data_IF_715792473478
#
_entry.id   IF_715792473478
#
_cell.length_a   1.000
_cell.length_b   1.000
_cell.length_c   1.000
_cell.angle_alpha   90.00
_cell.angle_beta   90.00
_cell.angle_gamma   90.00
#
_symmetry.space_group_name_H-M   'P 1'
#
loop_
_entity.id
_entity.type
_entity.pdbx_description
1 polymer ?
#
# COMPACT_ATOMS: atom_id res chain seq x y z
N UNK A 1 -46.70 -35.17 -6.38
CA UNK A 1 -47.54 -33.40 -6.15
C UNK A 1 -48.32 -33.99 -4.77
N UNK A 2 -47.47 -33.46 -3.76
CA UNK A 2 -48.17 -33.21 -2.56
C UNK A 2 -47.15 -31.56 -1.86
N UNK A 3 -48.63 -30.97 -1.79
CA UNK A 3 -48.70 -29.07 -1.61
C UNK A 3 -48.87 -29.77 -0.15
N UNK A 4 -48.20 -28.52 0.82
CA UNK A 4 -47.93 -28.57 2.20
C UNK A 4 -48.41 -27.19 2.28
N UNK A 5 -49.48 -26.93 2.88
CA UNK A 5 -50.18 -25.79 2.80
C UNK A 5 -49.89 -24.91 4.65
N UNK A 6 -49.46 -23.73 4.58
CA UNK A 6 -49.25 -23.30 5.87
C UNK A 6 -50.53 -22.83 6.40
N UNK A 7 -50.55 -22.97 7.70
CA UNK A 7 -52.06 -22.92 8.11
C UNK A 7 -51.19 -21.53 9.79
N UNK A 8 -51.99 -20.01 9.26
CA UNK A 8 -51.37 -19.52 10.62
C UNK A 8 -52.76 -19.36 11.43
N UNK A 9 -53.11 -19.78 12.55
CA UNK A 9 -53.82 -19.49 13.59
C UNK A 9 -53.38 -18.67 14.70
N UNK A 10 -53.24 -17.39 14.77
CA UNK A 10 -52.84 -16.68 15.99
C UNK A 10 -53.83 -17.00 17.35
N UNK A 11 -53.01 -16.56 18.48
CA UNK A 11 -54.08 -16.18 19.57
C UNK A 11 -52.89 -15.62 20.25
N UNK A 12 -52.60 -14.08 20.57
CA UNK A 12 -51.82 -13.39 21.84
C UNK A 12 -51.50 -14.01 23.00
N UNK A 13 -50.53 -13.55 23.38
CA UNK A 13 -49.80 -13.57 25.10
C UNK A 13 -49.41 -11.90 24.53
N UNK A 14 -49.59 -10.95 25.07
CA UNK A 14 -48.94 -10.00 25.60
C UNK A 14 -47.89 -10.07 27.21
N UNK A 15 -47.00 -9.56 27.21
CA UNK A 15 -46.07 -9.88 27.63
C UNK A 15 -45.04 -8.48 27.90
N UNK A 16 -45.57 -6.90 28.31
CA UNK A 16 -44.83 -6.10 28.68
C UNK A 16 -43.40 -6.79 29.49
N UNK A 17 -42.45 -6.22 29.63
CA UNK A 17 -41.08 -6.34 30.51
C UNK A 17 -40.05 -5.66 29.59
N UNK A 18 -40.16 -4.67 30.41
CA UNK A 18 -39.27 -3.43 31.00
C UNK A 18 -37.56 -3.36 30.34
N UNK A 19 -37.02 -2.09 29.57
CA UNK A 19 -35.61 -1.94 29.72
C UNK A 19 -34.88 -2.33 30.49
N UNK A 20 -33.86 -2.94 31.26
CA UNK A 20 -33.15 -2.99 31.73
C UNK A 20 -31.59 -2.86 31.45
N UNK A 21 -31.41 -1.81 30.61
CA UNK A 21 -29.44 -2.03 31.06
C UNK A 21 -29.00 -2.33 32.41
N UNK A 22 -28.17 -3.32 32.24
CA UNK A 22 -27.36 -3.69 33.47
C UNK A 22 -26.07 -5.28 32.81
N UNK A 23 -25.02 -4.14 32.95
CA UNK A 23 -23.38 -4.69 33.28
C UNK A 23 -23.40 -6.08 33.46
N UNK A 24 -23.01 -7.32 32.41
CA UNK A 24 -21.91 -8.63 33.08
C UNK A 24 -20.62 -7.72 32.77
N UNK A 25 -20.07 -8.17 33.71
CA UNK A 25 -18.45 -8.40 34.24
C UNK A 25 -18.16 -10.07 34.22
N UNK A 26 -17.65 -10.85 33.40
CA UNK A 26 -16.77 -11.92 33.61
C UNK A 26 -17.10 -13.22 32.69
N UNK A 27 -16.48 -13.53 31.94
CA UNK A 27 -16.56 -14.71 30.88
C UNK A 27 -15.43 -15.22 30.75
N UNK A 28 -14.68 -14.95 31.18
CA UNK A 28 -13.05 -15.72 30.72
C UNK A 28 -13.50 -17.35 30.29
N UNK A 29 -13.32 -17.39 29.06
CA UNK A 29 -13.04 -18.55 29.14
C UNK A 29 -12.45 -18.40 27.05
N UNK A 30 -11.79 -19.13 26.62
CA UNK A 30 -11.50 -19.60 25.39
C UNK A 30 -10.57 -18.90 24.29
N UNK A 31 -9.60 -18.34 25.29
CA UNK A 31 -8.19 -17.64 24.22
C UNK A 31 -7.22 -18.90 23.67
N UNK A 32 -7.50 -19.32 22.98
CA UNK A 32 -6.84 -20.07 21.71
C UNK A 32 -6.10 -18.86 20.31
N UNK A 33 -4.84 -18.61 20.96
CA UNK A 33 -3.25 -18.18 19.81
C UNK A 33 -3.85 -18.80 18.86
N UNK A 34 -4.00 -18.42 17.78
CA UNK A 34 -3.74 -18.80 16.32
C UNK A 34 -2.07 -18.70 16.34
N UNK A 35 -1.72 -20.14 16.43
CA UNK A 35 -0.08 -19.93 16.10
C UNK A 35 0.23 -19.49 14.78
N UNK A 36 1.16 -18.89 14.12
CA UNK A 36 2.19 -18.58 13.28
C UNK A 36 3.87 -18.72 13.95
N UNK A 37 3.72 -20.15 14.17
CA UNK A 37 5.62 -20.12 15.03
C UNK A 37 5.90 -19.97 16.05
N UNK A 38 5.47 -20.94 17.40
CA UNK A 38 5.98 -21.01 18.64
C UNK A 38 6.94 -20.08 19.28
N UNK A 39 6.83 -19.83 20.52
CA UNK A 39 7.65 -19.57 21.80
C UNK A 39 8.88 -18.46 22.28
N UNK A 40 8.86 -17.56 23.05
CA UNK A 40 8.14 -18.06 24.31
C UNK A 40 7.41 -17.18 25.07
N UNK A 41 6.65 -17.09 26.46
CA UNK A 41 5.80 -16.28 26.82
C UNK A 41 6.12 -15.69 27.94
N UNK A 42 6.23 -14.68 28.37
CA UNK A 42 6.26 -13.75 29.67
C UNK A 42 4.72 -12.35 29.76
N UNK A 43 4.56 -12.91 30.79
CA UNK A 43 3.60 -11.87 30.55
C UNK A 43 3.76 -10.42 30.79
N UNK A 44 3.25 -9.40 30.40
CA UNK A 44 3.41 -7.99 30.37
C UNK A 44 2.06 -7.22 29.44
N UNK A 45 1.31 -6.36 29.79
CA UNK A 45 0.63 -5.62 29.32
C UNK A 45 1.40 -4.48 27.92
N UNK A 46 1.12 -5.33 27.05
CA UNK A 46 1.73 -4.95 25.67
C UNK A 46 1.79 -5.86 24.73
N UNK A 47 1.18 -5.85 24.03
CA UNK A 47 1.16 -7.25 22.72
C UNK A 47 2.34 -7.32 22.25
N UNK A 48 3.24 -8.35 22.27
CA UNK A 48 4.65 -8.06 21.14
C UNK A 48 3.86 -7.94 20.07
N UNK A 49 4.70 -6.60 19.40
CA UNK A 49 4.79 -6.27 18.43
C UNK A 49 5.38 -7.66 16.59
N UNK A 50 4.31 -7.74 16.20
CA UNK A 50 5.37 -8.58 14.97
C UNK A 50 6.34 -8.51 14.33
N UNK A 51 7.37 -9.02 14.33
CA UNK A 51 8.84 -8.26 13.94
C UNK A 51 8.74 -8.19 12.63
N UNK A 52 9.24 -7.14 11.53
CA UNK A 52 9.26 -7.25 10.08
C UNK A 52 9.77 -8.16 9.53
N UNK A 53 9.24 -8.83 8.54
CA UNK A 53 9.94 -10.07 7.58
C UNK A 53 9.36 -10.05 6.05
N UNK A 54 10.36 -10.38 5.55
CA UNK A 54 9.93 -10.24 3.89
C UNK A 54 8.62 -11.44 3.76
N UNK A 55 7.96 -11.30 2.68
CA UNK A 55 6.98 -12.28 2.36
C UNK A 55 7.64 -12.27 0.53
N UNK A 56 7.11 -14.08 0.24
CA UNK A 56 7.63 -14.51 -0.98
C UNK A 56 5.86 -13.92 -1.42
N UNK A 57 6.49 -13.09 -3.04
CA UNK A 57 5.66 -13.42 -4.27
C UNK A 57 4.83 -14.84 -5.16
N UNK A 58 5.98 -15.54 -4.83
CA UNK A 58 5.77 -16.66 -5.25
C UNK A 58 4.76 -17.59 -4.50
N UNK A 59 4.89 -17.41 -3.05
CA UNK A 59 4.19 -18.13 -1.86
C UNK A 59 3.10 -17.78 -2.06
N UNK A 60 2.50 -16.10 -2.12
CA UNK A 60 0.90 -15.17 -2.42
C UNK A 60 0.98 -15.35 -3.48
N UNK A 61 1.09 -15.96 -4.62
CA UNK A 61 0.39 -15.98 -5.85
C UNK A 61 -0.03 -17.50 -6.03
N UNK A 62 0.22 -18.60 -4.97
CA UNK A 62 0.03 -19.68 -5.13
C UNK A 62 -1.31 -19.63 -4.12
N UNK A 63 -1.40 -19.15 -3.53
CA UNK A 63 -2.90 -18.88 -2.63
C UNK A 63 -3.93 -18.15 -3.33
N UNK A 64 -3.68 -17.68 -4.51
CA UNK A 64 -4.83 -17.27 -4.96
C UNK A 64 -6.15 -18.11 -5.27
N UNK A 65 -7.21 -18.01 -5.34
CA UNK A 65 -8.16 -18.36 -5.60
C UNK A 65 -8.09 -19.01 -7.65
N UNK A 66 -9.02 -19.61 -8.10
CA UNK A 66 -9.37 -19.87 -9.37
C UNK A 66 -9.79 -19.08 -10.26
N UNK A 67 -10.67 -17.42 -9.42
CA UNK A 67 -11.48 -16.86 -9.71
C UNK A 67 -10.95 -15.46 -8.95
N UNK A 68 -10.94 -14.20 -9.44
CA UNK A 68 -10.89 -13.21 -8.39
C UNK A 68 -12.24 -12.04 -8.98
N UNK A 69 -13.00 -11.60 -8.34
CA UNK A 69 -13.82 -10.33 -8.47
C UNK A 69 -13.61 -9.47 -8.09
N UNK A 70 -13.66 -8.31 -8.99
CA UNK A 70 -12.94 -6.98 -8.58
C UNK A 70 -14.05 -5.90 -8.93
N UNK A 71 -13.49 -4.27 -8.46
CA UNK A 71 -14.39 -3.28 -9.34
C UNK A 71 -13.15 -2.37 -10.54
N UNK A 72 -13.87 -1.15 -10.17
CA UNK A 72 -12.83 -0.42 -11.31
C UNK A 72 -12.76 0.87 -10.14
N UNK A 73 -11.81 1.40 -9.64
CA UNK A 73 -12.02 2.70 -9.74
C UNK A 73 -11.46 3.61 -9.97
N UNK A 74 -12.06 4.51 -10.20
CA UNK A 74 -11.58 5.85 -11.11
C UNK A 74 -11.07 6.87 -10.31
N UNK A 75 -9.88 7.46 -10.54
CA UNK A 75 -8.85 8.65 -10.31
C UNK A 75 -8.38 9.60 -10.98
N UNK A 76 -9.38 10.94 -10.77
CA UNK A 76 -9.63 11.67 -11.41
C UNK A 76 -8.26 13.06 -11.04
N UNK A 77 -7.23 12.86 -11.25
CA UNK A 77 -6.59 13.95 -11.03
C UNK A 77 -6.70 15.49 -11.05
N UNK A 78 -6.90 16.44 -10.34
CA UNK A 78 -7.47 17.79 -10.44
C UNK A 78 -5.56 18.11 -10.67
N UNK A 79 -5.94 18.64 -12.06
CA UNK A 79 -4.56 19.26 -12.89
C UNK A 79 -5.57 20.87 -13.55
N UNK A 80 -4.32 21.78 -13.38
CA UNK A 80 -4.92 23.48 -14.17
C UNK A 80 -4.15 23.24 -15.58
N UNK A 81 -3.79 22.00 -16.09
CA UNK A 81 -3.38 21.98 -17.28
C UNK A 81 -4.39 21.04 -18.20
N UNK A 82 -4.61 20.73 -19.84
CA UNK A 82 -4.93 19.92 -20.33
C UNK A 82 -5.37 18.50 -19.95
N UNK A 83 -6.38 18.41 -19.47
CA UNK A 83 -7.39 17.10 -18.29
C UNK A 83 -6.16 15.99 -18.78
N UNK A 84 -5.05 15.77 -17.96
CA UNK A 84 -4.41 14.53 -17.22
C UNK A 84 -5.70 13.32 -17.32
N UNK A 85 -5.11 12.17 -18.56
CA UNK A 85 -6.23 11.12 -18.44
C UNK A 85 -6.73 10.52 -17.30
N UNK A 86 -7.67 10.36 -16.76
CA UNK A 86 -8.43 9.86 -16.03
C UNK A 86 -7.88 8.41 -16.04
N UNK A 87 -6.89 7.90 -14.31
CA UNK A 87 -6.77 6.66 -14.57
C UNK A 87 -7.58 5.84 -13.62
N UNK A 88 -8.01 4.81 -14.41
CA UNK A 88 -8.84 3.47 -13.89
C UNK A 88 -8.04 2.39 -13.38
N UNK A 89 -8.34 2.09 -11.67
CA UNK A 89 -7.30 0.89 -11.23
C UNK A 89 -8.19 -0.05 -11.30
N UNK A 90 -8.32 -0.89 -10.74
CA UNK A 90 -8.92 -2.57 -10.35
C UNK A 90 -8.39 -2.68 -9.12
N UNK A 91 -9.32 -2.70 -8.56
CA UNK A 91 -9.33 -3.49 -7.20
C UNK A 91 -9.84 -4.35 -6.34
N UNK A 92 -10.19 -5.44 -5.55
CA UNK A 92 -11.06 -5.91 -4.75
C UNK A 92 -11.37 -5.21 -3.82
N UNK A 93 -13.15 -5.36 -3.60
CA UNK A 93 -13.83 -4.64 -2.62
C UNK A 93 -13.54 -5.71 -1.28
N UNK A 94 -13.98 -5.44 0.21
CA UNK A 94 -14.22 -5.61 1.51
C UNK A 94 -15.03 -6.83 0.95
N UNK A 95 -15.96 -7.08 0.52
CA UNK A 95 -17.14 -8.04 0.42
C UNK A 95 -16.43 -9.48 -0.37
N UNK A 96 -15.21 -8.93 -1.79
CA UNK A 96 -15.11 -10.30 -2.57
C UNK A 96 -13.65 -10.54 -1.57
N UNK A 97 -13.19 -10.28 -0.61
CA UNK A 97 -12.20 -10.54 0.46
C UNK A 97 -12.72 -11.63 1.69
N UNK A 98 -13.96 -10.99 1.80
CA UNK A 98 -14.83 -11.62 3.02
C UNK A 98 -15.49 -12.99 1.95
N UNK A 99 -15.74 -12.72 0.85
CA UNK A 99 -16.56 -14.19 0.55
C UNK A 99 -15.33 -15.24 0.01
N UNK A 100 -14.54 -15.02 -0.23
CA UNK A 100 -12.86 -15.81 -0.72
C UNK A 100 -12.83 -16.18 0.73
N UNK A 101 -12.43 -15.63 1.96
CA UNK A 101 -12.48 -15.42 3.34
C UNK A 101 -13.50 -17.01 3.46
N UNK A 102 -14.73 -17.32 3.87
CA UNK A 102 -15.63 -17.76 3.99
C UNK A 102 -15.88 -19.03 2.65
N UNK A 103 -15.33 -18.79 1.73
CA UNK A 103 -14.98 -19.94 1.23
C UNK A 103 -13.91 -21.03 1.17
N UNK A 104 -12.29 -20.19 1.57
CA UNK A 104 -11.23 -21.03 2.23
C UNK A 104 -11.29 -21.48 3.85
N UNK A 105 -12.35 -21.12 4.35
CA UNK A 105 -12.62 -21.49 6.10
C UNK A 105 -12.87 -22.99 6.29
N UNK A 106 -11.84 -23.86 6.65
CA UNK A 106 -12.14 -25.22 6.65
C UNK A 106 -13.18 -25.28 8.05
N UNK A 107 -14.37 -25.77 7.73
CA UNK A 107 -15.32 -25.94 9.09
C UNK A 107 -14.45 -26.44 10.34
N UNK A 108 -13.61 -27.28 10.63
CA UNK A 108 -12.78 -27.65 11.73
C UNK A 108 -11.24 -27.24 11.79
N UNK A 109 -11.00 -26.38 11.14
CA UNK A 109 -9.88 -24.93 11.84
C UNK A 109 -10.29 -23.65 11.83
N UNK A 110 -11.26 -23.39 11.12
CA UNK A 110 -12.12 -21.88 11.51
C UNK A 110 -10.93 -21.00 11.59
N UNK A 111 -10.16 -20.97 10.92
CA UNK A 111 -8.49 -20.33 10.85
C UNK A 111 -9.16 -18.92 9.92
N UNK A 112 -10.26 -18.54 9.45
CA UNK A 112 -10.11 -16.85 9.11
C UNK A 112 -11.83 -16.73 10.05
N UNK A 113 -12.16 -17.16 11.03
CA UNK A 113 -13.10 -16.23 11.66
C UNK A 113 -13.02 -15.59 12.15
N UNK A 114 -11.55 -15.22 13.17
CA UNK A 114 -10.79 -13.37 13.72
C UNK A 114 -10.64 -12.71 12.36
N UNK A 115 -10.38 -12.78 11.09
CA UNK A 115 -10.48 -11.68 9.92
C UNK A 115 -12.16 -11.45 9.27
N UNK A 116 -12.92 -12.58 9.40
CA UNK A 116 -14.46 -12.61 8.74
C UNK A 116 -14.94 -11.70 9.78
N UNK A 117 -15.18 -12.10 11.41
CA UNK A 117 -15.45 -11.24 12.32
C UNK A 117 -14.84 -9.39 12.38
N UNK A 118 -13.41 -9.41 12.08
CA UNK A 118 -13.01 -8.30 11.52
C UNK A 118 -13.55 -7.44 11.03
N UNK A 119 -13.92 -8.16 9.79
CA UNK A 119 -14.76 -6.80 8.62
C UNK A 119 -16.08 -6.54 9.23
N UNK A 120 -16.93 -7.43 9.99
CA UNK A 120 -18.04 -7.31 9.92
C UNK A 120 -18.10 -6.14 11.01
N UNK A 121 -17.14 -5.92 11.92
CA UNK A 121 -17.14 -5.14 12.97
C UNK A 121 -16.50 -3.26 12.86
N UNK A 122 -16.41 -3.25 11.65
CA UNK A 122 -15.30 -2.51 10.69
C UNK A 122 -13.97 -3.00 10.81
N UNK A 123 -13.42 -2.29 9.99
CA UNK A 123 -11.83 -2.51 9.25
C UNK A 123 -10.54 -2.38 10.19
N UNK A 124 -11.30 -1.97 11.36
CA UNK A 124 -10.06 -1.88 12.58
C UNK A 124 -10.04 -2.61 13.79
N UNK A 125 -8.92 -3.25 14.41
CA UNK A 125 -9.43 -3.62 15.66
C UNK A 125 -7.80 -3.66 16.02
N UNK A 126 -7.72 -2.24 17.00
CA UNK A 126 -6.18 -2.38 17.46
C UNK A 126 -5.12 -4.07 17.91
N UNK A 127 -3.81 -4.19 17.42
CA UNK A 127 -3.09 -5.28 17.89
C UNK A 127 -3.24 -6.84 17.40
N UNK A 128 -4.67 -6.31 16.68
CA UNK A 128 -5.38 -7.98 16.04
C UNK A 128 -5.28 -8.11 14.43
N UNK A 129 -5.70 -6.23 13.99
CA UNK A 129 -6.21 -6.12 12.63
C UNK A 129 -5.97 -4.45 12.31
N UNK A 130 -4.25 -4.30 11.77
CA UNK A 130 -4.88 -3.17 12.01
C UNK A 130 -4.92 -2.23 10.82
N UNK A 131 -6.03 -2.75 9.87
CA UNK A 131 -7.04 -2.19 8.57
C UNK A 131 -6.05 -2.92 7.47
N UNK A 132 -6.35 -2.14 6.25
CA UNK A 132 -5.95 -2.35 5.21
C UNK A 132 -6.68 -2.92 3.90
N UNK A 133 -7.46 -3.66 4.28
CA UNK A 133 -8.40 -4.77 3.23
C UNK A 133 -9.37 -3.13 2.76
N UNK A 134 -10.07 -2.20 3.49
CA UNK A 134 -11.11 -1.16 2.96
C UNK A 134 -9.53 0.04 2.20
N UNK A 135 -10.53 0.44 0.69
CA UNK A 135 -9.73 2.09 0.17
C UNK A 135 -10.04 2.77 1.06
N UNK A 136 -9.44 3.46 1.34
CA UNK A 136 -9.41 4.63 2.55
C UNK A 136 -9.44 6.23 2.15
N UNK A 137 -10.06 6.94 1.90
CA UNK A 137 -9.97 7.96 0.89
C UNK A 137 -8.61 9.09 1.17
N UNK A 138 -7.36 8.78 2.00
CA UNK A 138 -6.40 9.84 2.00
C UNK A 138 -5.48 9.18 0.99
N UNK A 139 -6.10 7.45 0.62
CA UNK A 139 -5.17 6.80 -0.49
C UNK A 139 -5.32 7.13 -1.95
N UNK A 140 -6.61 7.43 -2.17
CA UNK A 140 -7.21 8.37 -3.40
C UNK A 140 -6.55 9.42 -3.53
N UNK A 141 -6.94 10.24 -2.50
CA UNK A 141 -6.23 11.92 -2.67
C UNK A 141 -4.72 11.83 -3.02
N UNK A 142 -3.60 10.65 -2.44
CA UNK A 142 -2.31 10.48 -2.66
C UNK A 142 -2.22 10.33 -3.93
N UNK A 143 -3.16 8.91 -4.24
CA UNK A 143 -3.33 8.84 -5.83
C UNK A 143 -3.64 9.97 -6.62
N UNK A 144 -4.17 10.54 -6.65
CA UNK A 144 -4.39 11.70 -7.41
C UNK A 144 -3.13 12.76 -7.26
N UNK A 145 -2.67 12.92 -6.40
CA UNK A 145 -1.68 14.18 -6.35
C UNK A 145 -0.46 13.27 -6.98
N UNK A 146 -0.06 11.96 -7.04
CA UNK A 146 0.86 11.02 -7.80
C UNK A 146 1.09 10.93 -9.32
N UNK A 147 -0.90 10.79 -9.50
CA UNK A 147 -0.91 10.92 -10.97
C UNK A 147 -0.52 12.41 -11.65
N UNK A 148 -0.84 13.34 -11.31
CA UNK A 148 -0.54 14.93 -11.33
C UNK A 148 0.78 15.04 -11.54
N UNK A 149 1.61 15.10 -10.64
CA UNK A 149 2.81 15.84 -10.34
C UNK A 149 4.08 14.34 -10.38
N UNK A 150 3.90 13.34 -9.98
CA UNK A 150 5.00 12.22 -10.03
C UNK A 150 5.29 11.64 -11.05
N UNK A 151 4.17 11.05 -11.86
CA UNK A 151 4.15 10.18 -12.83
C UNK A 151 4.99 11.07 -13.47
N UNK A 152 4.32 12.52 -14.09
CA UNK A 152 5.00 13.36 -15.17
C UNK A 152 5.98 13.44 -14.83
N UNK A 153 6.96 13.61 -13.42
CA UNK A 153 7.98 13.90 -13.24
C UNK A 153 8.74 12.40 -13.42
N UNK A 154 8.62 11.46 -13.38
CA UNK A 154 9.21 10.14 -13.34
C UNK A 154 9.70 9.94 -15.30
N UNK A 155 8.07 10.71 -16.12
CA UNK A 155 8.54 10.03 -17.44
C UNK A 155 9.19 11.39 -18.08
N UNK A 156 9.20 12.48 -17.30
CA UNK A 156 10.59 13.63 -17.95
C UNK A 156 11.90 13.44 -17.43
N UNK A 157 12.33 12.19 -16.25
CA UNK A 157 13.71 11.57 -16.00
C UNK A 157 13.81 10.20 -16.46
N UNK A 158 12.62 9.84 -17.33
CA UNK A 158 12.47 8.57 -18.38
C UNK A 158 12.87 9.31 -19.87
N UNK A 159 12.77 10.34 -20.56
CA UNK A 159 12.70 10.96 -21.75
C UNK A 159 14.17 11.48 -21.75
N UNK A 160 14.52 12.38 -20.43
CA UNK A 160 16.16 12.88 -20.75
C UNK A 160 17.28 11.84 -20.79
N UNK A 161 16.73 10.82 -20.57
CA UNK A 161 17.71 9.87 -20.27
C UNK A 161 19.04 9.74 -19.40
N UNK A 162 18.08 10.50 -18.25
CA UNK A 162 18.72 9.73 -16.70
C UNK A 162 18.84 8.69 -16.42
N UNK A 163 19.64 7.61 -16.54
CA UNK A 163 19.37 6.52 -16.39
C UNK A 163 19.62 6.08 -14.53
N UNK A 164 19.08 6.46 -13.88
CA UNK A 164 18.55 6.24 -12.42
C UNK A 164 18.03 5.19 -12.02
N UNK A 165 18.46 4.39 -11.16
CA UNK A 165 17.12 3.67 -10.41
C UNK A 165 15.25 4.18 -9.62
N UNK A 166 15.17 3.75 -9.58
CA UNK A 166 13.50 4.32 -9.04
C UNK A 166 12.95 3.26 -7.82
N UNK A 167 13.21 3.40 -6.79
CA UNK A 167 12.86 2.66 -5.37
C UNK A 167 10.94 3.80 -5.18
N UNK A 168 10.40 2.84 -5.10
CA UNK A 168 8.73 3.34 -4.75
C UNK A 168 8.58 2.15 -3.35
N UNK A 169 8.31 2.80 -2.17
CA UNK A 169 8.02 2.09 -0.84
C UNK A 169 6.75 2.55 -0.41
N UNK A 170 6.10 1.96 -0.46
CA UNK A 170 4.85 2.05 0.34
C UNK A 170 4.43 1.46 1.44
N UNK A 171 4.33 2.27 2.46
CA UNK A 171 4.35 2.50 4.05
C UNK A 171 2.67 1.67 4.48
N UNK A 172 2.48 0.57 5.03
CA UNK A 172 1.23 0.71 5.29
C UNK A 172 0.01 0.65 3.84
N UNK A 173 0.06 0.11 3.08
CA UNK A 173 0.08 -0.30 1.80
C UNK A 173 -1.51 -0.36 1.54
N UNK A 174 -1.91 -1.41 2.20
CA UNK A 174 -3.45 -1.84 2.39
C UNK A 174 -3.68 -2.19 0.41
N UNK A 175 -4.67 -1.80 0.13
CA UNK A 175 -5.40 -1.18 -1.42
C UNK A 175 -3.91 -1.22 -2.59
N UNK A 176 -3.06 -0.66 -1.94
CA UNK A 176 -2.32 0.10 -3.06
C UNK A 176 -2.30 1.06 -3.75
N UNK A 177 -3.56 1.59 -3.65
CA UNK A 177 -3.99 2.79 -4.90
C UNK A 177 -2.75 3.43 -5.48
N UNK A 178 -2.25 3.95 -4.43
CA UNK A 178 -0.91 4.94 -4.75
C UNK A 178 -0.08 4.46 -5.40
N UNK A 179 0.56 3.32 -5.37
CA UNK A 179 1.65 2.57 -5.82
C UNK A 179 1.31 2.15 -7.41
N UNK A 180 0.21 1.46 -7.36
CA UNK A 180 -1.26 1.37 -8.53
C UNK A 180 -0.70 1.85 -9.13
N UNK A 181 -0.82 3.29 -9.33
CA UNK A 181 -1.47 4.45 -10.08
C UNK A 181 -0.05 4.72 -10.75
N UNK A 182 1.17 4.33 -10.40
CA UNK A 182 2.75 4.60 -10.71
C UNK A 182 2.65 3.07 -11.55
N UNK A 183 2.52 2.09 -11.16
CA UNK A 183 2.22 0.97 -12.23
C UNK A 183 1.44 0.49 -12.86
N UNK A 184 0.51 1.18 -12.89
CA UNK A 184 -0.44 1.36 -13.89
C UNK A 184 -0.22 1.92 -15.52
N UNK A 185 0.35 3.25 -15.19
CA UNK A 185 1.47 4.23 -16.21
C UNK A 185 2.82 3.17 -16.48
N UNK A 186 3.46 2.53 -15.36
CA UNK A 186 4.48 1.87 -16.17
C UNK A 186 3.69 0.51 -17.13
N UNK A 187 2.72 -0.03 -17.05
CA UNK A 187 2.51 -1.41 -17.59
C UNK A 187 1.50 -0.84 -18.69
N UNK A 188 0.93 0.55 -19.34
CA UNK A 188 0.59 0.84 -20.21
C UNK A 188 1.04 1.10 -21.27
N UNK A 189 2.71 1.31 -20.83
CA UNK A 189 3.69 1.38 -22.17
C UNK A 189 3.91 0.69 -22.64
N UNK A 190 4.19 -0.04 -23.98
CA UNK A 190 4.45 -1.21 -25.00
C UNK A 190 5.85 -1.72 -24.03
N UNK A 191 5.68 -3.62 -24.26
CA UNK A 191 6.84 -3.81 -23.55
C UNK A 191 8.12 -3.29 -24.38
N UNK A 192 9.54 -3.43 -23.23
CA UNK A 192 10.15 -2.82 -24.05
C UNK A 192 10.99 -3.95 -24.69
N UNK A 193 11.36 -3.56 -26.15
CA UNK A 193 12.41 -4.44 -26.94
C UNK A 193 13.62 -4.98 -26.44
N UNK A 194 14.07 -3.55 -25.66
CA UNK A 194 15.70 -4.19 -25.60
C UNK A 194 15.38 -4.30 -23.59
N UNK A 195 16.64 -4.35 -23.37
CA UNK A 195 17.24 -4.94 -21.65
C UNK A 195 16.74 -3.47 -20.90
N UNK A 196 16.20 -3.58 -19.74
CA UNK A 196 15.48 -2.62 -18.85
C UNK A 196 16.90 -1.94 -18.71
N UNK A 197 16.81 -0.32 -19.19
CA UNK A 197 18.37 0.84 -19.03
C UNK A 197 18.38 1.20 -16.99
N UNK A 198 17.04 0.62 -16.46
CA UNK A 198 17.07 0.67 -15.08
C UNK A 198 16.34 0.18 -14.45
N UNK A 199 16.53 -0.24 -13.13
CA UNK A 199 15.44 -1.26 -12.37
C UNK A 199 14.32 -0.24 -11.31
N UNK A 200 13.09 -0.76 -11.46
CA UNK A 200 12.16 -0.08 -10.88
C UNK A 200 11.66 -0.87 -9.46
N UNK A 201 12.26 -0.93 -8.29
CA UNK A 201 11.77 -1.07 -7.31
C UNK A 201 10.80 -0.84 -6.62
N UNK A 202 9.41 -1.17 -6.66
CA UNK A 202 8.08 -1.83 -5.43
C UNK A 202 8.55 -2.19 -4.60
N UNK A 203 8.91 -1.54 -3.42
CA UNK A 203 8.55 -1.92 -1.54
C UNK A 203 6.91 -2.09 -1.28
N UNK A 204 6.28 -2.93 -1.20
CA UNK A 204 4.60 -2.62 -0.57
C UNK A 204 5.24 -3.35 1.06
N UNK A 205 4.20 -2.25 1.48
CA UNK A 205 4.21 -2.49 3.19
C UNK A 205 3.16 -2.35 3.79
N UNK A 206 2.85 -3.69 4.75
CA UNK A 206 1.58 -3.78 5.61
C UNK A 206 1.92 -4.62 6.81
N UNK A 207 1.29 -4.00 8.01
CA UNK A 207 1.37 -4.52 9.43
C UNK A 207 1.00 -6.22 8.95
N UNK A 208 0.28 -6.03 8.18
CA UNK A 208 -0.92 -7.68 8.27
C UNK A 208 -0.19 -8.49 6.96
N UNK A 209 0.40 -9.36 7.01
CA UNK A 209 0.76 -10.24 6.23
C UNK A 209 -0.75 -10.59 5.19
N UNK A 210 -2.24 -10.90 5.73
CA UNK A 210 -2.83 -11.27 5.39
C UNK A 210 -3.50 -10.06 3.84
N UNK A 211 -3.43 -9.13 4.35
CA UNK A 211 -3.46 -8.11 3.77
C UNK A 211 -3.02 -7.83 2.23
N UNK A 212 -1.58 -8.40 2.71
CA UNK A 212 -0.45 -8.04 1.45
C UNK A 212 -1.38 -9.27 0.26
N UNK A 213 -1.89 -10.75 1.01
CA UNK A 213 -2.09 -11.50 0.11
C UNK A 213 -3.34 -11.57 -0.16
N UNK A 214 -4.39 -11.16 0.32
CA UNK A 214 -5.60 -11.00 -0.03
C UNK A 214 -6.48 -9.81 -0.44
N UNK A 215 -4.88 -8.92 -0.85
CA UNK A 215 -5.41 -7.32 -1.41
C UNK A 215 -4.05 -7.01 -2.36
N UNK A 216 -3.39 -6.67 -1.49
CA UNK A 216 -2.16 -5.93 -2.50
C UNK A 216 -1.79 -6.44 -3.20
N UNK A 217 -1.54 -7.48 -3.32
CA UNK A 217 -0.96 -8.75 -4.91
C UNK A 217 -1.70 -8.93 -5.17
N UNK A 218 -3.50 -9.36 -5.33
CA UNK A 218 -4.48 -9.38 -6.21
C UNK A 218 -4.98 -8.07 -7.02
N UNK A 219 -4.48 -6.61 -6.39
CA UNK A 219 -4.73 -5.48 -6.80
C UNK A 219 -3.55 -5.30 -8.15
N UNK A 220 -2.45 -5.47 -7.88
CA UNK A 220 -1.22 -5.63 -8.69
C UNK A 220 -1.44 -6.54 -9.88
N UNK A 221 -1.75 -8.11 -9.45
CA UNK A 221 -2.51 -8.83 -10.88
C UNK A 221 -3.24 -7.82 -11.86
N UNK A 222 -4.37 -7.50 -10.97
CA UNK A 222 -5.58 -7.26 -11.59
C UNK A 222 -5.13 -6.04 -12.73
N UNK A 223 -4.10 -4.92 -12.05
CA UNK A 223 -3.46 -3.86 -12.62
C UNK A 223 -3.05 -4.07 -13.60
N UNK A 224 -2.21 -5.28 -13.64
CA UNK A 224 -1.15 -5.77 -14.62
C UNK A 224 -1.96 -6.21 -16.05
N UNK A 225 -2.99 -7.04 -15.82
CA UNK A 225 -3.72 -8.03 -16.34
C UNK A 225 -4.76 -6.43 -17.43
N UNK A 226 -5.25 -5.78 -16.46
CA UNK A 226 -6.10 -5.00 -17.32
C UNK A 226 -5.16 -3.77 -18.37
N UNK A 227 -4.27 -3.72 -17.49
CA UNK A 227 -3.28 -2.62 -18.69
C UNK A 227 -2.56 -3.48 -19.99
N UNK A 228 -2.37 -4.94 -19.94
CA UNK A 228 -1.70 -5.56 -20.88
C UNK A 228 -3.21 -5.68 -21.49
N UNK A 229 -4.44 -6.38 -21.39
CA UNK A 229 -5.90 -6.29 -22.47
C UNK A 229 -5.77 -4.76 -23.08
N UNK A 230 -5.94 -3.85 -22.32
CA UNK A 230 -5.88 -2.49 -22.70
C UNK A 230 -4.88 -1.98 -24.20
N UNK A 231 -3.33 -2.81 -24.37
CA UNK A 231 -2.92 -2.51 -24.90
C UNK A 231 -3.04 -3.79 -26.49
N UNK A 232 -3.51 -4.84 -26.01
CA UNK A 232 -4.08 -5.59 -26.79
C UNK A 232 -5.19 -5.42 -27.65
N UNK A 233 -6.27 -4.95 -27.09
CA UNK A 233 -7.65 -4.25 -27.60
C UNK A 233 -7.93 -3.01 -27.31
N UNK A 234 -6.86 -1.79 -28.16
CA UNK A 234 -7.18 -0.80 -28.00
C UNK A 234 -8.67 -0.43 -28.59
N UNK A 235 -9.13 -0.80 -29.33
CA UNK A 235 -10.48 -0.44 -29.54
C UNK A 235 -11.97 -0.82 -28.46
N UNK A 236 -11.46 -0.87 -27.30
CA UNK A 236 -12.47 -1.28 -25.96
C UNK A 236 -12.04 -0.15 -24.98
N UNK A 237 -10.74 0.76 -25.19
CA UNK A 237 -10.41 1.48 -24.95
C UNK A 237 -11.47 2.62 -25.00
N UNK A 238 -12.31 2.98 -25.93
CA UNK A 238 -12.75 4.13 -26.51
C UNK A 238 -14.35 3.96 -26.24
N UNK A 239 -14.92 2.65 -26.07
CA UNK A 239 -16.29 2.15 -25.63
C UNK A 239 -16.31 2.39 -24.30
N UNK A 240 -15.67 2.53 -23.28
CA UNK A 240 -15.64 3.22 -22.02
C UNK A 240 -15.91 4.42 -21.66
N UNK A 241 -15.28 5.31 -22.46
CA UNK A 241 -15.38 6.83 -22.25
C UNK A 241 -17.13 7.34 -22.86
N UNK A 242 -17.25 6.63 -24.02
CA UNK A 242 -18.16 6.72 -24.71
C UNK A 242 -20.13 6.68 -24.21
N UNK A 243 -19.89 5.91 -23.34
CA UNK A 243 -21.66 5.89 -22.96
C UNK A 243 -22.50 7.18 -22.05
N UNK A 244 -21.93 8.47 -21.97
CA UNK A 244 -22.85 9.92 -21.49
C UNK A 244 -23.17 10.13 -22.79
N UNK A 245 -23.59 10.00 -23.99
CA UNK A 245 -24.22 10.75 -25.24
C UNK A 245 -25.64 10.08 -25.56
N UNK A 246 -26.57 10.07 -25.20
CA UNK A 246 -28.27 9.72 -25.47
C UNK A 246 -28.15 10.80 -26.79
N UNK A 247 -28.15 9.75 -27.71
CA UNK A 247 -29.14 10.61 -29.02
C UNK A 247 -29.93 8.92 -30.06
N UNK A 248 -30.48 8.78 -29.99
CA UNK A 248 -31.61 8.70 -30.77
C UNK A 248 -31.09 7.50 -32.24
N UNK A 249 -32.26 6.64 -32.15
CA UNK A 249 -32.68 5.76 -33.25
C UNK A 249 -31.45 5.16 -35.07
N UNK A 250 -32.45 3.78 -34.57
CA UNK A 250 -32.82 3.22 -35.85
C UNK A 250 -31.76 1.94 -36.22
N UNK A 251 -31.83 0.64 -36.19
CA UNK A 251 -31.95 -0.24 -37.40
C UNK A 251 -30.73 -0.85 -37.61
N UNK A 252 -30.76 -2.47 -36.88
CA UNK A 252 -30.33 -3.77 -37.38
C UNK A 252 -29.34 -3.85 -38.26
N UNK A 253 -28.58 -5.17 -38.14
CA UNK A 253 -28.49 -6.52 -38.79
C UNK A 253 -26.74 -6.46 -39.27
N UNK A 254 -26.37 -7.19 -38.81
CA UNK A 254 -25.38 -8.25 -39.14
C UNK A 254 -24.66 -8.76 -37.57
N UNK A 255 -24.60 -10.22 -38.58
CA UNK A 255 -24.47 -11.60 -37.40
C UNK A 255 -22.83 -11.73 -36.86
N UNK A 256 -23.26 -12.29 -35.51
CA UNK A 256 -21.75 -13.18 -34.85
C UNK A 256 -20.77 -13.08 -34.88
N UNK A 257 -19.93 -12.49 -34.01
CA UNK A 257 -18.69 -12.61 -33.62
C UNK A 257 -17.89 -12.28 -32.18
N UNK A 258 -18.56 -13.28 -31.10
CA UNK A 258 -17.79 -13.07 -29.79
C UNK A 258 -18.47 -11.94 -28.78
N UNK A 259 -19.44 -12.35 -28.33
CA UNK A 259 -19.62 -12.21 -26.89
C UNK A 259 -18.92 -10.71 -25.94
N UNK A 260 -19.24 -8.98 -26.00
CA UNK A 260 -19.20 -9.02 -25.04
C UNK A 260 -20.47 -8.11 -24.91
N UNK A 261 -21.62 -9.22 -24.59
CA UNK A 261 -23.02 -9.22 -24.46
C UNK A 261 -23.36 -7.87 -24.04
N UNK A 262 -23.65 -7.23 -24.39
CA UNK A 262 -24.22 -5.89 -23.53
C UNK A 262 -25.54 -6.42 -22.60
N UNK A 263 -25.54 -7.27 -21.59
CA UNK A 263 -26.25 -7.56 -20.67
C UNK A 263 -25.41 -7.38 -19.36
N UNK A 264 -26.37 -7.15 -18.13
CA UNK A 264 -25.90 -6.36 -16.95
C UNK A 264 -25.02 -5.51 -16.54
N UNK A 265 -25.17 -4.15 -16.53
CA UNK A 265 -24.35 -3.01 -16.07
C UNK A 265 -24.39 -3.62 -14.10
N UNK A 266 -25.06 -4.12 -13.70
CA UNK A 266 -24.43 -4.70 -12.53
C UNK A 266 -23.66 -6.19 -12.31
N UNK A 267 -23.07 -6.48 -13.22
CA UNK A 267 -22.27 -7.78 -13.09
C UNK A 267 -20.79 -7.30 -12.93
N UNK A 268 -20.13 -7.75 -11.97
CA UNK A 268 -18.83 -7.37 -11.76
C UNK A 268 -17.51 -8.14 -12.31
N UNK A 269 -16.74 -7.34 -12.64
CA UNK A 269 -15.93 -7.90 -13.74
C UNK A 269 -14.86 -9.37 -12.65
N UNK A 270 -14.50 -10.26 -13.20
CA UNK A 270 -13.79 -11.71 -12.87
C UNK A 270 -12.86 -11.43 -13.68
N UNK A 271 -11.85 -12.28 -12.65
CA UNK A 271 -10.70 -12.60 -13.62
C UNK A 271 -10.14 -13.82 -13.18
N UNK A 272 -10.08 -15.24 -14.39
CA UNK A 272 -9.86 -16.68 -13.96
C UNK A 272 -8.23 -16.66 -13.87
N UNK A 273 -7.53 -17.27 -12.89
CA UNK A 273 -6.58 -17.12 -12.41
C UNK A 273 -5.69 -18.74 -12.88
N UNK A 274 -5.06 -18.51 -14.10
CA UNK A 274 -4.14 -19.90 -14.21
C UNK A 274 -2.92 -19.66 -14.39
N UNK A 275 -1.56 -20.82 -14.67
CA UNK A 275 -0.67 -20.56 -14.69
C UNK A 275 0.05 -20.20 -15.29
N UNK A 276 -0.37 -19.98 -16.68
CA UNK A 276 -0.02 -19.02 -17.93
C UNK A 276 -0.12 -17.61 -17.69
N UNK A 277 -1.22 -17.45 -17.03
CA UNK A 277 -1.26 -15.68 -16.79
C UNK A 277 -0.30 -15.13 -15.78
N UNK A 278 -0.03 -16.09 -14.52
CA UNK A 278 1.13 -16.17 -13.71
C UNK A 278 2.37 -15.82 -13.89
N UNK A 279 2.78 -16.86 -15.06
CA UNK A 279 3.67 -17.09 -15.96
C UNK A 279 4.04 -15.59 -16.65
N UNK A 280 3.23 -14.98 -16.89
CA UNK A 280 3.46 -14.22 -17.69
C UNK A 280 3.11 -13.24 -17.53
N UNK A 281 2.91 -12.33 -16.17
CA UNK A 281 3.08 -11.66 -15.43
C UNK A 281 4.50 -11.09 -14.72
N UNK A 282 5.12 -12.67 -14.28
CA UNK A 282 6.24 -12.66 -14.08
C UNK A 282 7.19 -12.15 -15.44
N UNK A 283 7.05 -13.12 -16.28
CA UNK A 283 8.20 -12.67 -17.63
C UNK A 283 7.71 -11.30 -17.97
N UNK A 284 6.49 -10.35 -17.88
CA UNK A 284 6.52 -9.18 -18.56
C UNK A 284 7.09 -8.24 -17.22
N UNK A 285 6.82 -8.06 -16.28
CA UNK A 285 7.31 -7.52 -14.73
C UNK A 285 8.89 -7.41 -15.04
N UNK A 286 9.37 -8.72 -14.93
CA UNK A 286 11.31 -8.80 -15.59
C UNK A 286 11.51 -8.44 -16.82
N UNK A 287 10.70 -8.19 -17.75
CA UNK A 287 10.86 -7.27 -19.43
C UNK A 287 11.41 -5.93 -19.22
N UNK A 288 10.16 -5.61 -18.45
CA UNK A 288 10.22 -3.98 -17.66
C UNK A 288 11.00 -3.88 -16.89
N UNK A 289 12.08 -4.67 -16.39
CA UNK A 289 12.84 -4.14 -15.04
C UNK A 289 12.03 -3.61 -13.78
N UNK A 290 10.96 -4.38 -13.72
CA UNK A 290 9.64 -4.13 -12.40
C UNK A 290 10.37 -5.01 -11.61
N UNK A 291 10.92 -4.57 -10.01
CA UNK A 291 10.78 -5.67 -9.39
C UNK A 291 9.77 -5.87 -8.30
N UNK A 292 9.33 -6.39 -7.77
CA UNK A 292 8.72 -6.18 -6.45
C UNK A 292 8.72 -6.69 -5.01
N UNK A 293 8.68 -6.36 -3.95
CA UNK A 293 9.33 -6.69 -2.43
C UNK A 293 8.16 -6.59 -1.58
N UNK A 294 8.00 -7.24 -1.03
CA UNK A 294 6.52 -7.41 0.53
C UNK A 294 7.40 -7.67 1.56
N UNK A 295 6.37 -7.04 2.68
CA UNK A 295 7.29 -7.13 4.00
C UNK A 295 5.54 -6.62 4.89
N UNK A 296 5.94 -7.38 5.67
CA UNK A 296 4.72 -7.62 7.03
C UNK A 296 5.42 -7.49 7.82
N UNK A 297 4.37 -6.85 9.38
CA UNK A 297 5.13 -6.76 10.40
C UNK A 297 5.46 -5.08 10.86
N UNK A 298 6.01 -4.91 12.46
CA UNK A 298 5.74 -3.57 12.92
C UNK A 298 6.91 -3.14 12.28
N UNK A 299 7.19 -1.84 11.83
CA UNK A 299 7.58 -0.32 11.53
C UNK A 299 8.88 -1.02 12.58
N UNK A 300 10.39 -0.31 12.27
CA UNK A 300 11.56 -0.73 13.49
C UNK A 300 12.96 -0.76 12.58
N UNK A 301 13.80 -0.35 12.91
CA UNK A 301 15.21 -0.92 12.39
C UNK A 301 15.09 -1.84 10.79
N UNK A 302 14.96 -3.16 11.54
CA UNK A 302 14.81 -4.43 11.30
C UNK A 302 14.73 -3.94 9.78
N UNK A 303 13.01 -3.08 9.48
CA UNK A 303 11.86 -3.27 8.89
C UNK A 303 12.68 -2.35 7.73
N UNK A 304 13.81 -1.38 8.24
CA UNK A 304 14.29 -0.39 7.06
C UNK A 304 15.53 -1.38 6.10
N UNK A 305 16.21 -2.32 6.93
CA UNK A 305 16.96 -2.97 6.22
C UNK A 305 16.62 -4.30 5.15
N UNK A 306 15.37 -4.03 5.76
CA UNK A 306 14.47 -4.98 4.16
C UNK A 306 14.15 -4.32 3.23
N UNK A 307 13.43 -3.14 3.58
CA UNK A 307 12.94 -2.12 2.99
C UNK A 307 13.90 -1.70 1.78
N UNK A 308 15.14 -1.39 1.92
CA UNK A 308 16.34 -0.66 1.49
C UNK A 308 17.31 -1.75 1.96
N UNK A 309 17.56 -2.89 1.36
CA UNK A 309 19.20 -4.00 1.94
C UNK A 309 20.48 -2.58 1.39
N UNK A 310 21.17 -2.55 2.82
CA UNK A 310 22.18 -2.16 2.31
C UNK A 310 23.03 -2.23 1.18
N UNK A 311 23.22 -1.60 0.08
CA UNK A 311 23.89 -2.09 -0.74
C UNK A 311 25.47 -1.71 -0.34
N UNK A 312 26.23 -3.43 -0.19
CA UNK A 312 27.45 -3.23 0.03
C UNK A 312 28.15 -2.21 -0.64
N UNK A 313 29.57 -1.11 -0.06
CA UNK A 313 30.57 -0.39 -0.51
C UNK A 313 30.91 -0.63 -2.38
N UNK A 314 29.78 -0.52 -3.23
CA UNK A 314 30.41 -1.26 -4.70
C UNK A 314 31.61 -1.06 -4.95
N UNK A 315 32.58 -2.46 -5.21
CA UNK A 315 33.94 -1.88 -5.86
C UNK A 315 34.00 -0.93 -6.33
N UNK A 316 35.40 -0.20 -5.97
CA UNK A 316 35.56 1.14 -6.68
C UNK A 316 35.40 1.52 -8.19
N UNK A 317 35.16 0.25 -9.28
CA UNK A 317 34.89 0.32 -10.47
C UNK A 317 33.24 0.35 -11.10
N UNK A 318 32.64 0.20 -9.81
CA UNK A 318 30.84 0.06 -10.34
C UNK A 318 30.50 2.03 -9.81
N UNK A 319 30.66 2.52 -10.60
CA UNK A 319 29.66 3.86 -10.90
C UNK A 319 28.10 3.92 -9.77
N UNK A 320 28.01 3.83 -9.04
CA UNK A 320 26.90 3.94 -8.20
C UNK A 320 25.41 4.49 -9.36
N UNK A 321 24.49 4.02 -9.28
CA UNK A 321 23.43 5.11 -10.41
C UNK A 321 22.75 5.47 -9.60
N UNK A 322 22.53 6.84 -10.00
CA UNK A 322 21.53 8.06 -9.17
C UNK A 322 20.08 6.84 -8.59
N UNK A 323 20.17 6.90 -7.78
CA UNK A 323 18.58 6.62 -7.19
C UNK A 323 17.33 7.22 -6.87
N UNK A 324 16.18 7.17 -7.10
CA UNK A 324 14.94 7.90 -6.82
C UNK A 324 14.20 7.26 -5.63
N UNK A 325 14.60 8.13 -4.74
CA UNK A 325 13.27 7.07 -3.56
C UNK A 325 12.71 8.26 -3.35
N UNK A 326 10.97 7.46 -3.92
CA UNK A 326 9.82 7.71 -3.32
C UNK A 326 8.95 6.86 -2.21
N UNK A 327 8.88 7.64 -1.09
CA UNK A 327 7.98 6.87 0.01
C UNK A 327 6.52 7.20 -0.25
N UNK A 328 5.43 6.79 0.01
CA UNK A 328 4.20 6.82 -0.03
C UNK A 328 3.68 6.19 1.26
N UNK A 329 3.22 7.01 1.77
CA UNK A 329 1.93 6.23 2.82
C UNK A 329 0.57 7.15 2.85
N UNK A 330 -0.22 6.37 3.53
CA UNK A 330 -1.61 6.76 2.89
C UNK A 330 -2.30 6.19 4.75
N UNK A 331 -3.08 7.29 5.20
CA UNK A 331 -3.49 7.06 6.99
C UNK A 331 -3.23 6.17 7.70
N UNK A 332 -1.84 6.35 7.91
CA UNK A 332 -0.73 5.73 8.54
C UNK A 332 0.12 6.32 9.88
N UNK A 333 -0.79 7.30 10.04
CA UNK A 333 -0.81 8.29 11.57
C UNK A 333 -1.99 9.09 12.23
N UNK A 334 -2.68 7.58 12.52
CA UNK A 334 -3.90 7.83 12.93
C UNK A 334 -3.90 7.38 14.89
N UNK A 335 -3.07 6.69 14.86
CA UNK A 335 -2.60 5.76 16.31
C UNK A 335 -1.32 6.40 16.57
N UNK A 336 -1.81 7.51 17.94
CA UNK A 336 -0.79 7.70 19.25
C UNK A 336 0.39 7.10 18.80
N UNK A 337 0.10 5.70 19.56
CA UNK A 337 1.21 4.50 20.15
C UNK A 337 2.18 4.28 18.63
N UNK A 338 1.97 4.58 17.59
CA UNK A 338 2.66 3.85 16.21
C UNK A 338 3.70 4.98 15.74
N UNK A 339 3.24 6.32 16.02
CA UNK A 339 3.58 7.80 15.42
C UNK A 339 5.18 8.05 15.59
N UNK A 340 5.90 7.26 17.01
CA UNK A 340 7.11 7.31 17.36
C UNK A 340 7.88 6.23 16.44
N UNK A 341 7.60 4.93 16.16
CA UNK A 341 8.16 4.04 15.17
C UNK A 341 8.01 4.58 13.79
N UNK A 342 6.68 4.78 13.18
CA UNK A 342 6.37 5.16 12.38
C UNK A 342 7.64 6.53 11.65
N UNK A 343 7.78 7.66 12.34
CA UNK A 343 8.60 8.85 12.16
C UNK A 343 10.13 8.28 12.00
N UNK A 344 10.28 7.38 13.07
CA UNK A 344 11.67 6.84 13.05
C UNK A 344 12.12 5.72 12.15
N UNK A 345 11.20 5.09 11.21
CA UNK A 345 11.20 4.45 10.31
C UNK A 345 11.46 5.12 8.75
N UNK A 346 10.36 6.01 8.63
CA UNK A 346 10.16 7.15 7.68
C UNK A 346 11.88 7.99 7.57
N UNK A 347 12.09 8.83 8.72
CA UNK A 347 13.15 9.21 8.60
C UNK A 347 14.88 8.69 8.26
N UNK A 348 14.55 7.54 8.90
CA UNK A 348 15.59 6.13 8.40
C UNK A 348 15.55 5.83 6.85
N UNK A 349 14.59 5.72 6.69
CA UNK A 349 14.58 5.47 4.84
C UNK A 349 14.65 6.62 3.92
N UNK A 350 14.38 7.83 4.40
CA UNK A 350 15.00 8.88 3.92
C UNK A 350 16.28 9.27 3.57
N UNK A 351 17.08 9.14 4.65
CA UNK A 351 18.64 8.93 5.17
C UNK A 351 19.16 7.72 4.29
N UNK A 352 18.46 6.90 4.39
CA UNK A 352 19.42 5.93 3.27
C UNK A 352 19.57 6.22 2.27
N UNK A 353 18.01 6.66 1.54
CA UNK A 353 18.07 7.08 0.59
C UNK A 353 18.81 7.92 0.02
N UNK A 354 19.14 9.12 0.35
CA UNK A 354 20.41 10.36 0.11
C UNK A 354 22.03 9.54 0.38
N UNK A 355 21.39 8.04 0.70
CA UNK A 355 22.88 7.53 0.79
C UNK A 355 24.08 7.69 2.40
N UNK A 356 23.03 8.79 3.38
CA UNK A 356 23.82 9.00 4.43
C UNK A 356 23.25 7.93 5.09
N UNK A 357 24.80 7.26 5.39
CA UNK A 357 24.67 5.63 6.31
C UNK A 357 24.05 5.99 7.78
N UNK A 358 23.45 4.71 8.04
CA UNK A 358 23.04 4.89 9.15
C UNK A 358 23.72 4.49 10.48
N UNK A 359 24.02 5.13 11.35
CA UNK A 359 24.90 5.26 12.48
C UNK A 359 24.76 4.34 13.50
N UNK A 360 24.55 3.28 13.68
CA UNK A 360 23.75 2.79 14.68
C UNK A 360 24.84 2.76 16.16
N UNK A 361 24.00 4.08 16.68
CA UNK A 361 24.84 3.99 17.88
C UNK A 361 24.48 3.06 18.79
N UNK A 362 25.06 1.71 18.78
CA UNK A 362 25.37 1.03 19.76
C UNK A 362 26.46 1.27 20.71
N UNK A 363 25.95 1.86 22.17
CA UNK A 363 27.30 1.78 22.77
C UNK A 363 27.42 0.80 23.35
N UNK A 364 29.13 0.42 23.37
CA UNK A 364 30.07 -0.23 23.76
C UNK A 364 30.61 0.46 23.89
N UNK A 365 31.19 0.96 25.51
CA UNK A 365 31.95 1.24 26.12
C UNK A 365 33.61 0.94 26.61
N UNK A 366 34.59 1.28 25.71
CA UNK A 366 35.83 1.32 26.57
C UNK A 366 37.20 1.54 25.45
N UNK A 367 37.89 3.05 25.64
CA UNK A 367 39.32 3.18 26.08
C UNK A 367 40.00 2.62 24.25
N UNK A 368 41.26 3.16 24.14
CA UNK A 368 41.71 5.04 24.80
C UNK A 368 42.21 5.74 23.53
N UNK A 369 42.34 6.62 23.95
CA UNK A 369 42.63 7.83 22.69
C UNK A 369 44.24 7.76 22.25
N UNK A 370 44.18 8.48 20.86
CA UNK A 370 45.57 8.80 20.27
C UNK A 370 45.39 10.12 19.28
N UNK A 371 46.10 11.01 19.58
CA UNK A 371 45.94 12.21 19.02
C UNK A 371 46.51 12.68 17.71
N UNK A 372 45.72 13.71 17.09
CA UNK A 372 45.73 13.82 16.03
C UNK A 372 46.99 14.30 14.97
N UNK A 373 47.57 13.09 14.28
CA UNK A 373 48.27 13.63 13.28
C UNK A 373 47.46 14.21 11.97
N UNK A 374 48.75 15.66 11.56
CA UNK A 374 47.99 16.09 10.54
C UNK A 374 48.38 15.36 8.94
N UNK A 375 47.81 15.33 7.74
CA UNK A 375 47.09 15.55 6.75
C UNK A 375 47.49 14.89 5.93
N UNK A 376 46.45 14.66 4.86
CA UNK A 376 46.91 15.56 3.51
C UNK A 376 45.04 15.94 3.09
N UNK A 377 45.21 16.85 2.40
CA UNK A 377 44.08 17.40 1.65
C UNK A 377 43.72 16.65 0.48
N UNK A 378 43.30 15.86 0.23
CA UNK A 378 42.84 15.46 -0.80
C UNK A 378 41.74 16.51 -1.21
N UNK A 379 41.56 17.15 -2.05
CA UNK A 379 40.56 17.83 -2.89
C UNK A 379 39.77 16.72 -4.09
N UNK A 380 38.86 16.24 -3.62
CA UNK A 380 38.27 15.07 -4.10
C UNK A 380 37.03 15.90 -4.28
N UNK A 381 36.62 16.61 -5.55
CA UNK A 381 35.57 17.04 -5.97
C UNK A 381 34.33 16.09 -6.53
N UNK A 382 34.32 14.64 -5.82
CA UNK A 382 33.16 14.10 -5.55
C UNK A 382 31.84 14.79 -5.13
N UNK A 383 31.09 15.37 -5.67
CA UNK A 383 29.63 15.51 -5.13
C UNK A 383 29.30 14.10 -5.15
N UNK A 384 28.77 13.83 -4.64
CA UNK A 384 28.01 12.56 -4.07
C UNK A 384 26.77 12.77 -5.34
N UNK A 385 26.08 11.42 -5.66
CA UNK A 385 25.50 11.42 -7.08
C UNK A 385 24.47 11.86 -6.15
N UNK A 386 23.42 12.90 -7.25
CA UNK A 386 22.24 13.26 -5.84
C UNK A 386 20.91 12.37 -6.52
N UNK A 387 21.14 12.05 -4.99
CA UNK A 387 20.27 10.65 -4.55
C UNK A 387 18.70 12.00 -4.15
N UNK A 388 17.97 11.56 -4.57
CA UNK A 388 16.62 12.26 -4.67
C UNK A 388 15.84 11.60 -3.38
N UNK A 389 15.47 11.88 -2.42
CA UNK A 389 15.00 11.03 -1.69
C UNK A 389 13.67 12.01 -0.66
N UNK A 390 12.30 12.19 -1.19
CA UNK A 390 11.06 12.50 -0.37
C UNK A 390 9.59 11.16 -0.07
N UNK A 391 8.98 11.73 0.72
CA UNK A 391 7.96 11.05 1.25
C UNK A 391 6.56 11.89 0.87
N UNK A 392 6.07 11.09 0.37
CA UNK A 392 4.19 12.02 0.57
C UNK A 392 3.24 11.16 1.51
N UNK A 393 2.74 11.71 2.34
CA UNK A 393 2.03 11.39 3.53
C UNK A 393 0.55 12.06 3.07
N UNK A 394 -0.36 11.14 3.03
CA UNK A 394 -1.98 11.26 2.91
C UNK A 394 -2.59 11.25 4.16
N UNK A 395 -3.13 12.46 5.05
CA UNK A 395 -3.55 11.85 6.86
C UNK A 395 -4.63 12.87 6.55
N UNK A 396 -5.95 12.51 7.20
CA UNK A 396 -6.86 13.07 8.10
C UNK A 396 -6.09 14.10 9.22
N UNK A 397 -6.51 15.66 8.98
CA UNK A 397 -5.85 16.43 10.19
C UNK A 397 -6.04 16.02 11.62
N UNK A 398 -7.37 15.11 12.14
CA UNK A 398 -7.46 14.88 13.06
C UNK A 398 -8.29 13.11 12.99
N UNK A 399 -7.89 11.97 13.95
CA UNK A 399 -8.62 11.35 14.09
C UNK A 399 -9.58 10.99 15.82
N UNK A 400 -10.84 10.89 15.49
CA UNK A 400 -11.30 10.88 16.57
C UNK A 400 -11.30 9.85 17.11
N UNK A 401 -11.58 9.67 18.32
CA UNK A 401 -11.73 8.18 19.19
C UNK A 401 -9.66 7.47 19.57
N UNK A 402 -9.03 7.20 18.34
CA UNK A 402 -8.05 6.97 18.54
C UNK A 402 -6.83 8.35 19.13
N UNK A 403 -7.10 9.37 18.74
CA UNK A 403 -6.10 10.47 18.94
C UNK A 403 -5.45 11.31 17.90
N UNK A 404 -4.85 10.14 17.03
CA UNK A 404 -3.52 10.69 16.09
C UNK A 404 -4.32 11.63 15.18
N UNK A 405 -3.22 12.18 14.13
CA UNK A 405 -3.71 13.34 13.55
C UNK A 405 -2.42 13.75 12.92
N UNK A 406 -1.86 15.05 12.54
CA UNK A 406 -1.25 15.72 11.55
C UNK A 406 -0.34 16.39 12.83
N UNK A 407 -1.04 17.30 14.14
CA UNK A 407 -0.33 18.22 14.37
C UNK A 407 0.45 16.75 15.63
N UNK A 408 0.14 15.91 15.98
CA UNK A 408 0.38 14.71 16.81
C UNK A 408 1.70 14.41 15.95
N UNK A 409 1.81 13.44 14.58
CA UNK A 409 2.58 13.49 13.78
C UNK A 409 3.93 14.56 13.62
N UNK A 410 3.74 16.32 13.01
CA UNK A 410 4.83 17.14 13.39
C UNK A 410 4.92 17.20 14.90
N UNK A 411 4.26 16.94 15.72
CA UNK A 411 5.12 17.20 17.26
C UNK A 411 6.07 16.03 17.12
N UNK A 412 5.98 14.51 17.15
CA UNK A 412 6.63 13.70 17.32
C UNK A 412 8.53 13.22 16.52
N UNK A 413 7.79 14.29 14.84
CA UNK A 413 8.63 14.26 14.17
C UNK A 413 9.52 15.37 14.78
N UNK A 414 9.57 16.55 15.02
CA UNK A 414 10.61 17.86 15.68
C UNK A 414 10.90 17.78 17.05
N UNK A 415 10.26 16.53 17.98
CA UNK A 415 10.92 15.89 19.24
C UNK A 415 11.97 15.23 18.89
N UNK A 416 11.58 13.91 17.75
CA UNK A 416 13.30 13.36 16.92
C UNK A 416 14.26 13.70 16.70
N UNK A 417 13.80 14.45 15.85
CA UNK A 417 14.98 15.78 15.11
C UNK A 417 15.61 16.35 16.02
N UNK A 418 14.99 16.92 17.21
CA UNK A 418 15.99 17.54 18.43
C UNK A 418 16.88 16.72 18.92
N UNK A 419 16.72 15.28 19.32
CA UNK A 419 17.10 14.54 20.25
C UNK A 419 18.49 13.96 19.41
N UNK A 420 18.12 14.23 17.62
CA UNK A 420 19.42 13.37 17.08
C UNK A 420 19.70 14.99 16.26
N UNK A 421 19.82 15.84 16.75
CA UNK A 421 20.45 17.42 15.95
C UNK A 421 20.49 17.81 17.07
N UNK A 422 21.77 17.36 18.36
CA UNK A 422 22.80 18.30 19.16
C UNK A 422 23.97 18.56 18.75
N UNK A 423 24.20 18.10 17.60
CA UNK A 423 25.17 18.90 16.75
C UNK A 423 25.17 19.87 15.76
N UNK A 424 24.02 20.57 15.21
CA UNK A 424 23.93 21.06 14.01
C UNK A 424 21.99 21.98 14.02
N UNK A 425 21.79 22.47 15.40
CA UNK A 425 20.87 23.81 15.05
C UNK A 425 19.75 23.54 14.25
N UNK A 426 19.44 22.33 13.45
CA UNK A 426 18.46 22.18 12.85
C UNK A 426 17.61 21.19 13.14
N UNK A 427 16.23 20.52 12.72
CA UNK A 427 15.66 19.53 12.67
C UNK A 427 16.09 18.22 12.30
N UNK A 428 17.22 18.39 11.07
CA UNK A 428 17.44 17.89 10.33
C UNK A 428 16.19 17.40 9.28
N UNK A 429 14.83 17.58 9.07
CA UNK A 429 14.24 17.79 7.78
C UNK A 429 13.15 18.64 7.23
N UNK A 430 12.58 18.71 6.52
CA UNK A 430 11.53 19.72 5.87
C UNK A 430 9.85 19.31 5.62
N UNK A 431 8.60 19.88 6.15
CA UNK A 431 7.59 18.91 5.38
C UNK A 431 7.09 20.25 4.87
N UNK A 432 6.64 19.86 4.11
CA UNK A 432 5.62 21.07 3.00
C UNK A 432 4.33 19.99 2.91
N UNK A 433 3.09 20.81 3.12
CA UNK A 433 1.52 20.86 2.80
C UNK A 433 1.63 20.79 1.04
N UNK A 434 1.76 19.65 0.29
CA UNK A 434 1.31 19.69 -1.60
C UNK A 434 -0.19 20.22 -1.22
N UNK A 435 -1.11 19.37 -0.83
CA UNK A 435 -2.47 19.50 -1.01
C UNK A 435 -3.20 19.54 0.25
N UNK A 436 -4.78 20.28 0.23
CA UNK A 436 -5.37 20.63 1.32
C UNK A 436 -6.88 20.27 0.78
N UNK A 437 -7.26 18.85 0.92
CA UNK A 437 -8.73 18.15 1.10
C UNK A 437 -9.80 18.70 1.48
N UNK A 438 -10.74 19.69 1.75
CA UNK A 438 -11.53 20.40 2.47
C UNK A 438 -13.04 20.40 2.22
N UNK A 439 -13.48 18.90 1.79
CA UNK A 439 -14.71 18.14 1.42
C UNK A 439 -15.60 18.09 2.71
N UNK A 440 -16.72 17.42 2.78
CA UNK A 440 -17.88 17.88 3.77
C UNK A 440 -17.08 16.42 4.80
N UNK A 441 -16.58 16.73 5.50
CA UNK A 441 -16.54 15.94 6.96
C UNK A 441 -15.19 16.73 7.83
N UNK A 442 -14.16 16.54 8.15
CA UNK A 442 -13.16 16.26 8.68
C UNK A 442 -11.76 16.23 7.73
N UNK A 443 -11.05 17.98 7.74
CA UNK A 443 -9.69 18.02 6.62
C UNK A 443 -9.04 17.15 6.19
N UNK A 444 -8.55 16.73 5.33
CA UNK A 444 -6.97 15.80 4.46
C UNK A 444 -6.88 16.12 4.11
N UNK A 445 -5.08 16.16 4.01
CA UNK A 445 -4.02 17.14 3.89
C UNK A 445 -3.18 15.55 3.16
N UNK A 446 -2.24 16.30 2.34
CA UNK A 446 -0.45 15.36 1.71
C UNK A 446 -0.12 16.46 1.93
N UNK A 447 1.18 15.97 2.72
CA UNK A 447 2.44 16.27 3.55
C UNK A 447 3.54 15.51 2.03
N UNK A 448 4.40 16.68 2.19
CA UNK A 448 6.06 16.34 1.54
C UNK A 448 7.20 16.37 2.14
N UNK A 449 7.35 14.95 3.22
CA UNK A 449 8.85 15.01 3.46
C UNK A 449 10.09 14.57 3.30
N UNK A 450 11.08 15.63 3.44
CA UNK A 450 12.15 15.64 2.68
C UNK A 450 13.52 15.97 3.80
N UNK A 451 14.83 15.69 3.41
CA UNK A 451 15.95 15.55 4.61
C UNK A 451 17.23 16.42 3.58
#
# INVERSE_FOLDING_TARGET
MSAFTFGFGGDDIDNQDVEDEMHDAGMDAGMRQLHIARKESHDGEGGVLIEASQCDLDEMLSTLPSQISYNMLSINPQSSAPEPPSLTIPRREVFDIRAQLMAEDDADTNENAELISGLEKGDLKPTIYEGGLKTWECAIDLAKLVAAEEIPSLLSDLAEGESGDVHVVELGAGTAIPSLSILHHLLSQPAPQDRPRRTIRFVFADYNVAVLRLVTVPNILLTWHMCLHRLSNPQDSERSISSNTENGSDAENRPNGNLLDSANADEQPDLDIDHALLSNFRKDLHARGISLSFISGAWSPAFVDLALPNCPPASPSSQRRRTHLLILASETIYSPSSLRSFSETLLALLRCGRGLGFTSTSASASSPQIEPAAEPVVTDKNTPPDCKAKALIAAKEVYFGVGGGVDEFLRVMRDHGRREGQIGGGDGFSVKVRTEVRNEGVGRVVLEVTI
#
